data_IF_382835853927
#
_entry.id   IF_382835853927
#
_cell.length_a   1.000
_cell.length_b   1.000
_cell.length_c   1.000
_cell.angle_alpha   90.00
_cell.angle_beta   90.00
_cell.angle_gamma   90.00
#
_symmetry.space_group_name_H-M   'P 1'
#
loop_
_entity.id
_entity.type
_entity.pdbx_description
1 polymer ?
#
# COMPACT_ATOMS: atom_id res chain seq x y z
N UNK A 1 -50.04 9.02 -13.93
CA UNK A 1 -50.06 8.37 -12.63
C UNK A 1 -48.41 8.24 -12.04
N UNK A 2 -47.73 9.16 -11.32
CA UNK A 2 -46.06 9.12 -11.27
C UNK A 2 -46.58 7.96 -9.91
N UNK A 3 -45.51 6.93 -10.56
CA UNK A 3 -44.90 5.94 -9.14
C UNK A 3 -44.03 6.75 -8.51
N UNK A 4 -44.09 6.80 -7.28
CA UNK A 4 -43.89 7.11 -6.17
C UNK A 4 -43.21 5.71 -5.88
N UNK A 5 -41.63 5.58 -5.79
CA UNK A 5 -40.79 4.87 -5.91
C UNK A 5 -40.74 5.49 -4.03
N UNK A 6 -41.23 4.64 -3.33
CA UNK A 6 -41.01 4.82 -1.79
C UNK A 6 -39.89 4.13 -1.06
N UNK A 7 -38.30 4.68 -1.53
CA UNK A 7 -37.38 4.52 -0.83
C UNK A 7 -37.76 4.96 0.17
N UNK A 8 -37.82 3.60 1.16
CA UNK A 8 -37.75 3.74 2.43
C UNK A 8 -36.55 4.36 2.98
N UNK A 9 -36.23 5.31 3.39
CA UNK A 9 -34.99 6.24 4.25
C UNK A 9 -34.14 4.66 5.50
N UNK A 10 -35.14 4.14 6.39
CA UNK A 10 -35.24 3.63 7.51
C UNK A 10 -34.40 1.84 6.28
N UNK A 11 -35.09 1.76 5.38
CA UNK A 11 -33.76 0.48 4.72
C UNK A 11 -33.00 0.88 4.23
N UNK A 12 -32.59 2.25 3.59
CA UNK A 12 -31.19 2.80 2.70
C UNK A 12 -30.59 2.68 4.04
N UNK A 13 -30.82 2.79 5.28
CA UNK A 13 -29.86 3.46 6.86
C UNK A 13 -28.96 2.23 6.88
N UNK A 14 -30.08 1.07 6.65
CA UNK A 14 -29.95 -0.35 7.72
C UNK A 14 -28.89 -0.97 6.37
N UNK A 15 -29.68 -0.87 5.29
CA UNK A 15 -27.82 -1.04 4.20
C UNK A 15 -26.44 -0.73 4.36
N UNK A 16 -26.84 0.45 4.27
CA UNK A 16 -25.46 1.35 4.20
C UNK A 16 -24.56 1.03 5.83
N UNK A 17 -25.53 0.55 7.13
CA UNK A 17 -24.59 0.26 8.31
C UNK A 17 -24.57 -1.30 8.16
N UNK A 18 -25.06 -2.22 7.21
CA UNK A 18 -24.66 -3.28 6.97
C UNK A 18 -23.56 -3.76 6.13
N UNK A 19 -23.43 -2.76 5.13
CA UNK A 19 -22.26 -2.29 4.19
C UNK A 19 -20.82 -1.76 4.66
N UNK A 20 -21.09 -0.94 5.72
CA UNK A 20 -20.12 -0.55 6.90
C UNK A 20 -19.50 -1.67 7.30
N UNK A 21 -19.97 -2.93 8.18
CA UNK A 21 -20.18 -3.79 8.89
C UNK A 21 -19.17 -4.72 8.03
N UNK A 22 -19.57 -5.13 7.32
CA UNK A 22 -18.79 -5.94 6.11
C UNK A 22 -17.12 -5.39 5.71
N UNK A 23 -17.38 -4.19 5.64
CA UNK A 23 -16.19 -3.59 5.40
C UNK A 23 -15.08 -3.81 6.12
N UNK A 24 -16.12 -3.38 7.52
CA UNK A 24 -14.79 -3.43 8.65
C UNK A 24 -14.45 -4.45 8.95
N UNK A 25 -15.26 -5.54 9.28
CA UNK A 25 -14.95 -7.33 9.01
C UNK A 25 -14.14 -7.45 8.28
N UNK A 26 -13.62 -6.97 7.05
CA UNK A 26 -12.74 -7.56 5.86
C UNK A 26 -11.54 -7.08 6.23
N UNK A 27 -11.47 -5.59 6.88
CA UNK A 27 -10.07 -5.34 7.19
C UNK A 27 -9.43 -5.81 8.41
N UNK A 28 -10.19 -6.06 9.25
CA UNK A 28 -9.95 -6.88 10.62
C UNK A 28 -9.64 -8.26 10.11
N UNK A 29 -10.12 -8.98 9.72
CA UNK A 29 -9.66 -10.69 9.24
C UNK A 29 -8.66 -10.15 8.79
N UNK A 30 -8.23 -9.05 7.84
CA UNK A 30 -7.35 -8.80 6.75
C UNK A 30 -5.82 -8.49 7.67
N UNK A 31 -6.34 -7.77 8.53
CA UNK A 31 -4.95 -7.20 9.97
C UNK A 31 -4.48 -8.61 10.07
N UNK A 32 -5.63 -9.27 10.94
CA UNK A 32 -5.35 -10.72 12.19
C UNK A 32 -4.34 -11.79 10.96
N UNK A 33 -4.82 -11.87 9.63
CA UNK A 33 -4.43 -12.74 8.29
C UNK A 33 -2.71 -12.23 8.51
N UNK A 34 -2.94 -11.01 8.16
CA UNK A 34 -1.29 -10.45 8.08
C UNK A 34 -0.50 -10.59 9.49
N UNK A 35 -0.72 -10.84 10.30
CA UNK A 35 -0.10 -10.76 11.75
C UNK A 35 0.24 -12.46 12.11
N UNK A 36 -0.82 -12.96 11.69
CA UNK A 36 -0.86 -14.96 11.78
C UNK A 36 0.18 -15.49 10.59
N UNK A 37 0.20 -14.38 9.46
CA UNK A 37 1.74 -15.12 8.31
C UNK A 37 3.10 -14.55 9.17
N UNK A 38 2.55 -13.52 10.09
CA UNK A 38 4.21 -13.24 10.57
C UNK A 38 4.94 -13.91 11.99
N UNK A 39 3.86 -15.07 12.22
CA UNK A 39 4.36 -16.10 13.90
C UNK A 39 5.17 -17.02 12.77
N UNK A 40 5.87 -17.88 13.41
CA UNK A 40 6.26 -18.98 13.27
C UNK A 40 5.53 -20.10 14.18
N UNK A 41 4.58 -19.45 14.87
CA UNK A 41 3.50 -20.34 15.35
C UNK A 41 2.65 -19.55 15.84
N UNK A 42 1.56 -20.22 15.69
CA UNK A 42 0.01 -19.64 15.88
C UNK A 42 -0.37 -20.15 17.15
N UNK A 43 0.36 -19.36 18.54
CA UNK A 43 -0.73 -20.23 19.62
C UNK A 43 -1.76 -19.19 20.25
N UNK A 44 -3.33 -19.78 20.74
CA UNK A 44 -4.63 -18.89 20.86
C UNK A 44 -4.51 -17.53 21.66
N UNK A 45 -3.30 -17.22 22.80
CA UNK A 45 -3.17 -15.62 23.34
C UNK A 45 -2.90 -15.12 21.96
N UNK A 46 -2.08 -15.61 21.14
CA UNK A 46 -1.65 -14.28 19.97
C UNK A 46 -2.49 -14.18 18.88
N UNK A 47 -3.55 -15.12 18.78
CA UNK A 47 -4.46 -14.91 17.68
C UNK A 47 -5.83 -14.35 18.55
N UNK A 48 -5.68 -14.18 19.97
CA UNK A 48 -6.69 -13.55 20.85
C UNK A 48 -6.78 -11.74 20.78
N UNK A 49 -4.91 -11.46 21.02
CA UNK A 49 -4.28 -10.32 21.19
C UNK A 49 -4.64 -9.91 19.38
N UNK A 50 -4.13 -10.58 18.70
CA UNK A 50 -4.11 -9.94 17.40
C UNK A 50 -5.60 -9.53 17.01
N UNK A 51 -6.71 -10.21 17.05
CA UNK A 51 -8.12 -9.92 17.05
C UNK A 51 -8.53 -8.61 18.03
N UNK A 52 -8.06 -8.69 18.98
CA UNK A 52 -8.39 -7.34 20.23
C UNK A 52 -7.81 -6.13 19.47
N UNK A 53 -6.45 -6.02 18.88
CA UNK A 53 -5.77 -5.37 18.51
C UNK A 53 -6.11 -4.90 17.02
N UNK A 54 -6.52 -5.82 16.14
CA UNK A 54 -7.01 -5.65 15.09
C UNK A 54 -8.10 -4.68 14.59
N UNK A 55 -9.34 -5.09 15.61
CA UNK A 55 -10.59 -3.75 15.72
C UNK A 55 -10.06 -2.61 15.38
N UNK A 56 -9.44 -2.22 16.02
CA UNK A 56 -9.60 -0.37 16.13
C UNK A 56 -8.47 -0.20 14.77
N UNK A 57 -7.81 -0.93 14.69
CA UNK A 57 -6.67 -0.76 13.08
C UNK A 57 -7.78 -0.78 11.79
N UNK A 58 -8.69 -2.02 11.97
CA UNK A 58 -9.60 -1.83 11.08
C UNK A 58 -10.97 -0.67 10.97
N UNK A 59 -11.34 -0.78 11.97
CA UNK A 59 -12.32 0.80 12.16
C UNK A 59 -11.30 2.31 11.66
N UNK A 60 -9.97 2.31 11.90
CA UNK A 60 -9.38 3.38 11.40
C UNK A 60 -9.41 3.28 9.73
N UNK A 61 -8.91 2.41 9.69
CA UNK A 61 -8.59 1.99 7.73
C UNK A 61 -10.44 2.10 7.30
N UNK A 62 -11.27 1.58 7.69
CA UNK A 62 -12.91 2.37 7.15
C UNK A 62 -12.89 3.29 7.18
N UNK A 63 -12.15 4.61 8.44
CA UNK A 63 -12.71 5.75 8.28
C UNK A 63 -11.83 6.43 7.31
N UNK A 64 -10.36 6.42 7.38
CA UNK A 64 -9.83 7.09 6.17
C UNK A 64 -9.75 6.56 5.18
N UNK A 65 -10.34 5.59 4.83
CA UNK A 65 -11.15 5.47 3.49
C UNK A 65 -12.32 6.33 2.88
N UNK A 66 -13.00 6.39 4.21
CA UNK A 66 -14.47 7.35 4.31
C UNK A 66 -13.58 8.67 3.64
N UNK A 67 -12.46 8.81 4.37
CA UNK A 67 -12.16 10.55 4.63
C UNK A 67 -11.41 10.39 2.97
N UNK A 68 -10.80 9.50 2.45
CA UNK A 68 -10.69 10.09 0.90
C UNK A 68 -12.06 9.78 0.18
N UNK A 69 -12.88 10.61 0.02
CA UNK A 69 -14.17 10.04 -0.64
C UNK A 69 -14.22 8.99 -1.57
N UNK A 70 -13.50 8.04 -0.86
CA UNK A 70 -13.89 6.55 -1.60
C UNK A 70 -13.73 6.20 -3.50
N UNK A 71 -12.53 7.54 -3.35
CA UNK A 71 -11.84 7.60 -4.64
C UNK A 71 -10.62 6.22 -5.25
N UNK A 72 -10.53 5.54 -4.55
CA UNK A 72 -9.65 4.59 -4.70
C UNK A 72 -10.28 3.67 -5.42
N UNK A 73 -9.53 3.22 -6.79
CA UNK A 73 -9.92 2.18 -7.82
C UNK A 73 -8.62 1.48 -8.00
N UNK A 74 -8.21 0.39 -7.33
CA UNK A 74 -6.63 -0.49 -7.65
C UNK A 74 -7.87 -1.15 -8.65
N UNK A 75 -6.63 -1.32 -10.02
CA UNK A 75 -6.80 -2.03 -11.10
C UNK A 75 -6.01 -3.58 -10.71
N UNK A 76 -6.89 -4.39 -10.84
CA UNK A 76 -6.72 -5.89 -10.45
C UNK A 76 -5.43 -6.23 -11.34
N UNK A 77 -4.62 -5.97 -12.58
CA UNK A 77 -3.29 -5.47 -12.74
C UNK A 77 -2.66 -5.53 -12.28
N UNK A 78 -2.60 -4.55 -11.43
CA UNK A 78 -1.30 -4.36 -10.38
C UNK A 78 -0.87 -5.44 -9.93
N UNK A 79 -1.84 -6.38 -8.93
CA UNK A 79 -1.60 -7.79 -8.68
C UNK A 79 -0.23 -8.32 -9.27
N UNK A 80 0.00 -8.27 -10.55
CA UNK A 80 0.81 -8.16 -11.12
C UNK A 80 3.20 -8.04 -10.74
N UNK A 81 2.92 -6.67 -9.67
CA UNK A 81 3.58 -5.66 -9.42
C UNK A 81 4.09 -6.53 -8.19
N UNK A 82 3.31 -7.24 -7.43
CA UNK A 82 4.04 -8.46 -6.85
C UNK A 82 4.96 -9.46 -6.49
N UNK A 83 5.11 -10.02 -7.91
CA UNK A 83 5.88 -10.87 -8.74
C UNK A 83 7.33 -10.85 -8.47
N UNK A 84 7.40 -9.42 -9.39
CA UNK A 84 8.46 -8.84 -9.29
C UNK A 84 9.11 -8.19 -7.62
N UNK A 85 8.29 -7.99 -6.96
CA UNK A 85 8.78 -7.48 -5.66
C UNK A 85 9.29 -8.56 -5.07
N UNK A 86 8.92 -9.56 -5.46
CA UNK A 86 8.75 -11.25 -4.66
C UNK A 86 10.74 -11.50 -5.02
N UNK A 87 10.81 -10.98 -6.07
CA UNK A 87 12.40 -10.70 -6.09
C UNK A 87 13.31 -9.81 -5.93
N UNK A 88 12.78 -8.55 -6.02
CA UNK A 88 13.46 -7.47 -5.81
C UNK A 88 13.96 -7.54 -4.38
N UNK A 89 13.17 -7.68 -3.55
CA UNK A 89 13.16 -7.71 -1.82
C UNK A 89 14.43 -8.37 -1.55
N UNK A 90 14.58 -9.59 -2.13
CA UNK A 90 16.15 -10.23 -1.64
C UNK A 90 17.00 -9.95 -2.32
N UNK A 91 16.94 -9.46 -3.47
CA UNK A 91 18.02 -8.79 -4.80
C UNK A 91 18.44 -7.63 -3.78
N UNK A 92 17.90 -6.75 -4.07
CA UNK A 92 18.07 -5.49 -3.07
C UNK A 92 18.29 -5.41 -1.69
N UNK A 93 18.15 -6.13 -1.08
CA UNK A 93 18.71 -6.66 0.71
C UNK A 93 20.26 -7.18 0.33
N UNK A 94 20.40 -8.37 -0.77
CA UNK A 94 21.58 -8.72 -1.17
C UNK A 94 22.81 -6.77 -1.13
N UNK A 95 22.14 -6.23 -2.36
CA UNK A 95 22.73 -5.09 -3.10
C UNK A 95 23.19 -4.77 -1.55
N UNK A 96 22.20 -3.96 -0.84
CA UNK A 96 22.44 -3.00 0.17
C UNK A 96 23.41 -3.70 1.39
N UNK A 97 23.25 -5.14 1.73
CA UNK A 97 24.38 -6.03 2.66
C UNK A 97 25.53 -5.40 2.03
N UNK A 98 25.63 -5.61 0.62
CA UNK A 98 27.50 -5.85 -0.18
C UNK A 98 28.17 -4.43 -0.09
N UNK A 99 26.76 -2.84 -0.52
CA UNK A 99 27.07 -1.74 -0.39
C UNK A 99 27.27 -1.29 1.29
N UNK A 100 26.91 -2.11 1.84
CA UNK A 100 27.31 -1.26 3.54
C UNK A 100 28.39 -1.99 4.01
N UNK A 101 28.98 -2.99 3.50
CA UNK A 101 30.03 -4.06 4.04
C UNK A 101 31.30 -2.89 3.14
N UNK A 102 30.98 -2.76 1.76
CA UNK A 102 31.73 -1.87 1.27
C UNK A 102 32.09 -0.64 1.59
N UNK A 103 31.18 0.10 2.30
CA UNK A 103 31.22 1.38 2.45
C UNK A 103 31.98 1.61 3.61
N UNK A 104 31.76 0.53 5.22
CA UNK A 104 32.78 0.01 6.33
C UNK A 104 34.17 0.22 5.98
N UNK A 105 34.80 0.14 4.25
CA UNK A 105 36.10 0.06 4.01
C UNK A 105 36.51 1.15 3.25
N UNK A 106 35.43 1.83 2.68
CA UNK A 106 35.97 3.10 1.42
C UNK A 106 35.10 4.03 2.22
N UNK A 107 34.50 4.88 3.18
CA UNK A 107 33.78 5.99 3.69
C UNK A 107 33.21 6.40 2.20
N UNK A 108 32.81 6.05 1.34
CA UNK A 108 32.04 6.71 0.40
C UNK A 108 31.04 6.98 0.63
N UNK A 109 29.88 8.12 0.49
CA UNK A 109 28.70 8.47 0.45
C UNK A 109 27.72 7.52 -0.45
N UNK A 110 26.56 6.62 -0.07
CA UNK A 110 25.76 6.13 -0.28
C UNK A 110 24.58 6.76 -1.11
N UNK A 111 23.35 6.97 -1.50
CA UNK A 111 22.64 7.37 -1.88
C UNK A 111 22.33 8.54 -2.77
N UNK A 112 21.13 8.70 -3.54
CA UNK A 112 20.57 10.28 -3.85
C UNK A 112 19.13 10.05 -4.24
N UNK A 113 18.72 11.68 -4.48
CA UNK A 113 17.39 11.61 -4.68
C UNK A 113 17.30 11.40 -6.18
N UNK A 114 16.12 10.67 -6.79
CA UNK A 114 15.57 10.55 -8.13
C UNK A 114 14.39 10.89 -7.65
N UNK A 115 13.94 11.26 -9.18
CA UNK A 115 12.38 11.69 -9.48
C UNK A 115 11.82 10.67 -10.32
N UNK A 116 10.61 10.14 -10.49
CA UNK A 116 9.83 9.57 -11.06
C UNK A 116 8.64 9.93 -11.92
N UNK A 117 8.71 10.20 -12.93
CA UNK A 117 7.65 10.80 -13.24
C UNK A 117 6.79 9.32 -13.78
N UNK A 118 5.47 9.84 -13.23
CA UNK A 118 3.85 9.14 -12.97
C UNK A 118 3.32 8.95 -14.38
N UNK A 119 2.30 8.01 -14.71
CA UNK A 119 1.47 8.19 -16.06
C UNK A 119 0.47 9.49 -15.95
N UNK A 120 0.42 10.14 -16.69
CA UNK A 120 -0.66 11.36 -16.43
C UNK A 120 -1.86 11.31 -17.45
N UNK A 121 -3.17 11.67 -17.52
CA UNK A 121 -4.48 11.54 -17.78
C UNK A 121 -5.15 9.78 -17.81
N UNK A 122 -5.32 9.57 -16.42
CA UNK A 122 -5.52 8.57 -15.91
C UNK A 122 -6.54 9.77 -15.02
N UNK A 123 -7.87 8.63 -14.66
CA UNK A 123 -9.08 9.06 -13.82
C UNK A 123 -8.53 9.15 -12.42
N UNK A 124 -9.25 10.48 -11.99
CA UNK A 124 -8.45 10.89 -10.51
C UNK A 124 -8.61 9.49 -9.80
N UNK A 125 -9.35 8.70 -9.18
CA UNK A 125 -9.65 7.79 -8.03
C UNK A 125 -8.02 6.77 -8.66
N UNK A 126 -8.22 6.38 -9.88
CA UNK A 126 -6.96 5.59 -10.43
C UNK A 126 -5.64 5.85 -10.24
N UNK A 127 -5.45 7.25 -10.47
CA UNK A 127 -4.11 7.91 -10.14
C UNK A 127 -4.05 7.89 -8.86
N UNK A 128 -4.87 8.09 -8.10
CA UNK A 128 -4.48 8.01 -6.29
C UNK A 128 -4.35 6.24 -5.81
N UNK A 129 -5.23 5.76 -6.73
CA UNK A 129 -4.72 4.24 -5.87
C UNK A 129 -3.32 4.23 -6.85
N UNK A 130 -3.31 3.76 -8.09
CA UNK A 130 -1.81 3.88 -8.65
C UNK A 130 -0.67 4.30 -7.34
N UNK A 131 -0.70 5.59 -6.83
CA UNK A 131 0.07 6.64 -6.32
C UNK A 131 0.15 5.63 -5.42
N UNK A 132 -0.40 5.33 -4.33
CA UNK A 132 -0.31 5.02 -3.57
C UNK A 132 -0.02 3.56 -3.28
N UNK A 133 0.20 2.51 -4.85
CA UNK A 133 0.20 1.71 -4.34
C UNK A 133 1.82 1.64 -4.87
N UNK A 134 2.12 2.59 -5.80
CA UNK A 134 3.56 3.17 -6.14
C UNK A 134 4.37 3.34 -4.70
N UNK A 135 3.86 4.10 -4.15
CA UNK A 135 4.80 4.45 -2.70
C UNK A 135 5.15 3.25 -1.91
N UNK A 136 3.83 2.57 -1.62
CA UNK A 136 4.03 1.51 -1.22
C UNK A 136 4.77 -0.10 -1.50
N UNK A 137 4.80 -0.39 -2.95
CA UNK A 137 5.68 -1.16 -4.02
C UNK A 137 7.17 -0.24 -3.48
N UNK A 138 7.36 0.76 -3.83
CA UNK A 138 8.96 1.19 -4.13
C UNK A 138 9.60 1.35 -2.54
N UNK A 139 8.72 1.33 -1.33
CA UNK A 139 9.20 1.44 -0.27
C UNK A 139 9.35 -0.08 0.36
N UNK A 140 9.00 -0.77 -0.27
CA UNK A 140 8.73 -1.85 0.25
C UNK A 140 10.26 -3.03 0.44
N UNK A 141 11.15 -2.17 -1.02
CA UNK A 141 12.28 -2.68 -1.00
C UNK A 141 13.66 -2.02 0.00
N UNK A 142 14.19 -3.33 0.46
CA UNK A 142 15.29 -2.41 0.84
C UNK A 142 15.86 -1.45 0.92
N UNK A 143 16.48 -0.53 1.28
CA UNK A 143 17.35 0.32 0.14
C UNK A 143 16.80 1.43 -0.66
N UNK A 144 15.41 1.64 -0.46
CA UNK A 144 14.74 2.57 -1.48
C UNK A 144 13.42 3.15 -0.01
N UNK A 145 13.14 4.62 -0.20
CA UNK A 145 11.89 4.78 0.07
C UNK A 145 11.18 6.31 -0.45
N UNK A 146 10.34 6.50 -0.65
CA UNK A 146 9.84 7.67 -1.11
C UNK A 146 9.79 8.53 -0.28
N UNK A 147 10.59 9.91 -0.57
CA UNK A 147 11.07 10.88 0.04
C UNK A 147 9.67 11.70 0.14
N UNK A 148 9.22 11.99 -0.77
CA UNK A 148 8.48 12.96 -1.55
C UNK A 148 7.31 12.69 -2.51
N UNK A 149 5.93 13.02 -2.15
CA UNK A 149 5.15 12.91 -3.34
C UNK A 149 3.83 13.99 -3.51
N UNK A 150 4.32 14.24 -4.95
CA UNK A 150 3.32 15.54 -5.34
C UNK A 150 2.44 14.57 -6.23
N UNK A 151 1.19 14.86 -6.12
CA UNK A 151 0.01 13.94 -6.85
C UNK A 151 -0.31 14.97 -7.84
N UNK A 152 -0.12 16.57 -7.56
CA UNK A 152 -0.06 17.05 -8.95
C UNK A 152 0.82 17.96 -9.96
N UNK A 153 2.03 17.18 -9.15
CA UNK A 153 3.12 17.06 -10.51
C UNK A 153 2.91 15.77 -11.12
N UNK A 154 2.13 14.90 -10.64
CA UNK A 154 2.47 13.05 -11.13
C UNK A 154 3.63 12.71 -11.16
N UNK A 155 4.27 13.01 -10.18
CA UNK A 155 5.87 12.46 -9.85
C UNK A 155 5.99 11.96 -8.22
N UNK A 156 6.98 10.70 -8.23
CA UNK A 156 7.15 10.76 -6.88
C UNK A 156 8.61 11.02 -6.72
N UNK A 157 9.09 11.27 -5.41
CA UNK A 157 10.75 11.66 -5.31
C UNK A 157 11.08 10.47 -4.40
N UNK A 158 11.98 9.84 -4.93
CA UNK A 158 12.21 8.42 -4.29
C UNK A 158 14.28 8.62 -3.37
N UNK A 159 14.96 8.25 -2.17
CA UNK A 159 16.09 8.25 -1.97
C UNK A 159 16.06 6.67 -2.16
N UNK A 160 17.49 6.98 -2.47
CA UNK A 160 18.10 5.42 -2.81
C UNK A 160 19.38 5.13 -2.14
N UNK A 161 19.49 4.51 -1.48
CA UNK A 161 20.83 4.22 -0.39
C UNK A 161 21.65 3.40 -1.71
N UNK A 162 21.40 2.70 -2.40
CA UNK A 162 22.54 1.90 -3.11
C UNK A 162 22.08 2.38 -4.46
N UNK A 163 23.76 2.83 -4.81
CA UNK A 163 23.30 3.51 -6.67
C UNK A 163 22.30 2.54 -7.51
N UNK A 164 21.79 2.99 -8.32
CA UNK A 164 21.37 1.90 -9.59
C UNK A 164 19.72 2.55 -9.66
N UNK A 165 19.60 2.23 -10.48
CA UNK A 165 17.94 2.62 -10.65
C UNK A 165 16.97 0.94 -9.63
N UNK A 166 15.57 1.72 -9.48
CA UNK A 166 15.01 0.36 -8.72
C UNK A 166 14.36 -0.59 -9.84
N UNK A 167 14.97 -1.75 -9.42
CA UNK A 167 13.90 -2.79 -10.55
C UNK A 167 12.59 -2.69 -10.94
N UNK A 168 11.70 -1.80 -9.52
CA UNK A 168 10.48 -1.92 -9.72
C UNK A 168 9.90 -0.65 -10.56
N UNK A 169 11.07 0.25 -10.72
CA UNK A 169 10.70 1.47 -11.67
C UNK A 169 9.68 0.99 -13.03
N UNK A 170 9.98 0.16 -14.00
CA UNK A 170 9.56 0.19 -14.84
C UNK A 170 8.25 -0.73 -14.94
N UNK A 171 8.12 -1.46 -13.53
CA UNK A 171 7.01 -2.31 -13.19
C UNK A 171 5.83 -0.74 -12.82
N UNK A 172 6.16 0.09 -12.27
CA UNK A 172 5.54 1.22 -11.77
C UNK A 172 4.85 1.96 -13.00
N UNK A 173 5.71 2.43 -13.93
CA UNK A 173 5.05 2.80 -15.17
C UNK A 173 4.52 2.73 -16.14
N UNK A 174 4.23 1.18 -16.00
CA UNK A 174 3.50 0.49 -16.65
C UNK A 174 2.37 0.32 -16.27
#
# INVERSE_FOLDING_TARGET
MPQMSSDDPVRSRWARAAAAGVEICWWWAAAVAIWALTLSSVPPQELITSAICGLPCAVAAWAGRKALAGCWRPRLRWLRWLLPLLVAVPVDAGRLLISTIRRLATREQLGGMQEYPMPVGEPPAVAAARHALAILTVSATPGTFVADSDPEEDKIVVHTLVGGRPQLEQVVRK
#
